data_IF_388915823660
#
_entry.id   IF_388915823660
#
_cell.length_a   1.000
_cell.length_b   1.000
_cell.length_c   1.000
_cell.angle_alpha   90.00
_cell.angle_beta   90.00
_cell.angle_gamma   90.00
#
_symmetry.space_group_name_H-M   'P 1'
#
loop_
_entity.id
_entity.type
_entity.pdbx_description
1 polymer ?
#
# COMPACT_ATOMS: atom_id res chain seq x y z
N UNK A 1 27.00 20.87 -30.71
CA UNK A 1 26.66 20.32 -29.54
C UNK A 1 26.87 21.42 -27.93
N UNK A 2 25.51 22.29 -28.01
CA UNK A 2 25.74 23.15 -27.03
C UNK A 2 25.70 22.49 -25.45
N UNK A 3 27.03 23.17 -24.76
CA UNK A 3 27.46 22.23 -23.67
C UNK A 3 26.17 23.18 -22.34
N UNK A 4 25.88 21.62 -22.12
CA UNK A 4 24.90 22.16 -21.07
C UNK A 4 25.26 22.71 -19.53
N UNK A 5 25.14 24.32 -19.02
CA UNK A 5 25.63 24.52 -18.17
C UNK A 5 25.15 23.93 -16.76
N UNK A 6 26.65 23.27 -16.27
CA UNK A 6 25.94 22.49 -15.08
C UNK A 6 25.02 23.83 -13.79
N UNK A 7 23.70 23.31 -13.86
CA UNK A 7 22.85 24.36 -12.34
C UNK A 7 23.00 23.59 -11.82
N UNK A 8 23.09 24.21 -10.26
CA UNK A 8 22.32 23.96 -9.25
C UNK A 8 21.66 23.75 -8.60
N UNK A 9 20.73 23.03 -7.61
CA UNK A 9 19.92 23.12 -7.17
C UNK A 9 19.87 24.20 -6.15
N UNK A 10 18.81 25.08 -6.09
CA UNK A 10 18.53 26.31 -5.06
C UNK A 10 18.34 25.58 -3.46
N UNK A 11 18.60 26.13 -2.29
CA UNK A 11 17.83 25.91 -1.49
C UNK A 11 16.76 26.05 -1.35
N UNK A 12 16.08 24.99 -1.10
CA UNK A 12 14.47 24.75 -0.76
C UNK A 12 14.14 24.72 0.94
N UNK A 13 14.51 24.60 1.47
CA UNK A 13 13.87 24.02 3.26
C UNK A 13 13.06 25.51 3.43
N UNK A 14 12.86 26.83 3.39
CA UNK A 14 12.14 27.80 3.74
C UNK A 14 11.33 28.05 2.52
N UNK A 15 10.84 27.13 1.53
CA UNK A 15 9.76 27.34 0.30
C UNK A 15 8.66 26.59 0.57
N UNK A 16 7.59 27.62 0.29
CA UNK A 16 6.14 26.87 0.52
C UNK A 16 6.21 25.85 -0.74
N UNK A 17 5.21 25.23 -0.67
CA UNK A 17 4.81 24.12 -1.91
C UNK A 17 4.70 24.24 -2.96
N UNK A 18 4.00 25.89 -3.07
CA UNK A 18 3.70 26.63 -4.38
C UNK A 18 5.16 27.35 -5.21
N UNK A 19 5.82 27.33 -4.20
CA UNK A 19 7.00 28.05 -4.85
C UNK A 19 7.81 26.72 -5.55
N UNK A 20 7.88 25.72 -4.99
CA UNK A 20 8.84 24.47 -5.13
C UNK A 20 7.93 24.16 -6.21
N UNK A 21 6.56 24.25 -6.46
CA UNK A 21 6.01 23.41 -7.80
C UNK A 21 6.38 24.71 -9.18
N UNK A 22 5.84 26.45 -8.83
CA UNK A 22 6.46 26.83 -9.28
C UNK A 22 8.03 26.66 -10.41
N UNK A 23 8.60 26.46 -9.33
CA UNK A 23 9.95 26.24 -9.73
C UNK A 23 10.17 24.67 -11.13
N UNK A 24 9.63 23.66 -10.86
CA UNK A 24 9.16 22.83 -11.16
C UNK A 24 8.71 23.06 -12.98
N UNK A 25 7.80 23.52 -12.87
CA UNK A 25 6.63 24.36 -13.80
C UNK A 25 8.04 24.92 -15.07
N UNK A 26 8.88 25.64 -14.51
CA UNK A 26 9.64 25.94 -15.74
C UNK A 26 11.32 25.38 -15.59
N UNK A 27 11.47 24.52 -15.02
CA UNK A 27 12.92 23.76 -14.91
C UNK A 27 12.92 22.03 -15.06
N UNK A 28 13.42 21.41 -15.63
CA UNK A 28 13.64 20.12 -16.13
C UNK A 28 14.69 19.70 -14.90
N UNK A 29 13.83 18.17 -14.23
CA UNK A 29 14.87 17.74 -13.34
C UNK A 29 15.95 17.31 -14.26
N UNK A 30 15.90 16.60 -15.00
CA UNK A 30 17.15 16.19 -15.98
C UNK A 30 18.55 17.46 -15.56
N UNK A 31 18.14 18.82 -15.50
CA UNK A 31 19.78 19.72 -15.80
C UNK A 31 19.97 19.53 -14.35
N UNK A 32 19.31 19.00 -13.28
CA UNK A 32 19.95 18.77 -12.24
C UNK A 32 20.47 17.13 -11.65
N UNK A 33 20.65 16.45 -12.71
CA UNK A 33 20.64 15.05 -12.64
C UNK A 33 21.94 15.56 -11.86
N UNK A 34 23.13 15.52 -12.05
CA UNK A 34 24.76 15.06 -11.44
C UNK A 34 24.70 15.97 -9.72
N UNK A 35 23.36 16.77 -9.33
CA UNK A 35 23.49 17.18 -7.97
C UNK A 35 21.60 15.98 -6.85
N UNK A 36 21.37 14.85 -7.68
CA UNK A 36 20.47 14.01 -7.24
C UNK A 36 21.55 12.80 -6.74
N UNK A 37 21.17 12.62 -5.26
CA UNK A 37 20.83 11.25 -5.26
C UNK A 37 19.98 10.30 -5.73
N UNK A 38 20.76 8.91 -6.29
CA UNK A 38 20.09 7.75 -6.54
C UNK A 38 19.28 7.05 -5.36
N UNK A 39 17.59 7.40 -5.27
CA UNK A 39 16.93 6.65 -4.21
C UNK A 39 16.52 5.51 -4.90
N UNK A 40 17.08 4.73 -4.16
CA UNK A 40 16.41 2.98 -3.89
C UNK A 40 14.71 2.83 -3.93
N UNK A 41 14.05 3.15 -4.69
CA UNK A 41 12.35 3.03 -4.15
C UNK A 41 12.47 2.17 -3.97
N UNK A 42 12.32 1.39 -2.84
CA UNK A 42 11.29 -0.13 -2.56
C UNK A 42 9.92 0.74 -2.73
N UNK A 43 9.11 0.73 -4.14
CA UNK A 43 8.01 0.38 -4.61
C UNK A 43 7.43 -1.16 -3.37
N UNK A 44 6.40 -0.46 -2.60
CA UNK A 44 5.91 -1.91 -1.95
C UNK A 44 5.27 -2.66 -2.82
N UNK A 45 5.53 -3.30 -3.57
CA UNK A 45 4.88 -4.28 -4.54
C UNK A 45 4.01 -5.02 -3.78
N UNK A 46 2.48 -4.63 -3.93
CA UNK A 46 1.39 -4.78 -3.25
C UNK A 46 1.49 -6.19 -3.71
N UNK A 47 2.26 -7.23 -2.91
CA UNK A 47 2.68 -8.29 -3.31
C UNK A 47 4.06 -9.18 -2.54
N UNK A 48 3.11 -8.74 -1.05
CA UNK A 48 3.71 -10.09 -0.34
C UNK A 48 2.93 -10.40 0.82
N UNK A 49 2.27 -11.66 0.25
CA UNK A 49 1.03 -12.24 0.74
C UNK A 49 -0.18 -12.30 0.14
N UNK A 50 -0.19 -12.49 -1.02
CA UNK A 50 -1.60 -13.21 -2.06
C UNK A 50 -2.38 -13.71 -1.26
N UNK A 51 -3.39 -12.96 -0.42
CA UNK A 51 -4.39 -13.92 0.13
C UNK A 51 -5.36 -13.73 -0.81
N UNK A 52 -5.33 -15.35 -0.84
CA UNK A 52 -6.52 -15.76 -1.73
C UNK A 52 -7.73 -15.58 -0.87
N UNK A 53 -8.79 -14.93 -1.61
CA UNK A 53 -10.20 -14.69 -1.15
C UNK A 53 -11.19 -15.79 -1.52
N UNK A 54 -11.59 -16.47 -1.12
CA UNK A 54 -12.76 -17.47 -1.25
C UNK A 54 -14.71 -16.64 -1.18
N UNK A 55 -14.90 -16.73 -2.15
CA UNK A 55 -16.74 -16.25 -2.08
C UNK A 55 -17.31 -17.22 -1.46
N UNK A 56 -18.04 -17.18 -0.45
CA UNK A 56 -19.18 -18.40 -0.16
C UNK A 56 -20.54 -18.08 -0.20
N UNK A 57 -21.90 -18.56 -0.86
CA UNK A 57 -23.08 -18.41 -0.52
C UNK A 57 -23.35 -19.00 0.65
N UNK A 58 -24.09 -18.49 1.31
CA UNK A 58 -24.95 -19.16 2.86
C UNK A 58 -26.19 -18.79 2.74
N UNK A 59 -26.65 -19.72 3.18
CA UNK A 59 -28.47 -19.58 3.43
C UNK A 59 -28.66 -18.57 4.24
N UNK A 60 -30.16 -17.52 4.52
CA UNK A 60 -30.40 -16.98 5.38
C UNK A 60 -30.32 -17.42 6.68
N UNK A 61 -30.46 -18.71 7.00
CA UNK A 61 -30.60 -19.05 8.28
C UNK A 61 -29.07 -19.84 8.66
N UNK A 62 -28.00 -19.88 8.04
CA UNK A 62 -26.21 -19.99 8.30
C UNK A 62 -25.81 -18.80 8.37
N UNK A 63 -26.25 -17.66 7.77
CA UNK A 63 -26.17 -16.22 8.10
C UNK A 63 -25.93 -15.55 9.08
N UNK A 64 -27.84 -15.98 9.97
CA UNK A 64 -27.82 -15.73 11.20
C UNK A 64 -27.32 -16.05 12.12
N UNK A 65 -26.92 -17.35 12.02
CA UNK A 65 -26.31 -17.90 13.02
C UNK A 65 -25.12 -17.81 13.21
N UNK A 66 -23.98 -17.96 12.07
CA UNK A 66 -22.48 -17.68 12.26
C UNK A 66 -22.82 -16.07 12.84
N UNK A 67 -23.59 -14.73 12.33
CA UNK A 67 -23.29 -13.81 12.54
C UNK A 67 -23.59 -13.50 14.19
N UNK A 68 -24.28 -14.28 14.59
CA UNK A 68 -24.82 -14.65 16.37
C UNK A 68 -23.54 -15.00 17.16
N UNK A 69 -23.08 -15.91 16.47
CA UNK A 69 -22.11 -17.12 16.90
C UNK A 69 -20.72 -16.38 17.00
N UNK A 70 -20.40 -14.94 15.52
CA UNK A 70 -19.09 -14.12 15.65
C UNK A 70 -19.47 -12.82 17.10
N UNK A 71 -20.43 -12.44 16.65
CA UNK A 71 -20.86 -11.43 17.53
C UNK A 71 -20.45 -11.99 19.35
N UNK A 72 -21.15 -13.19 19.52
CA UNK A 72 -20.96 -13.42 21.35
C UNK A 72 -19.57 -13.77 21.21
N UNK A 73 -18.82 -13.93 20.58
CA UNK A 73 -17.11 -14.12 20.60
C UNK A 73 -16.44 -12.54 19.94
N UNK A 74 -17.21 -12.00 20.12
CA UNK A 74 -16.69 -10.42 19.85
C UNK A 74 -15.78 -10.34 18.75
N UNK A 75 -16.06 -11.32 17.51
CA UNK A 75 -14.88 -11.15 16.64
C UNK A 75 -16.35 -11.16 15.02
N UNK A 76 -15.73 -10.80 14.03
CA UNK A 76 -16.32 -11.28 12.63
C UNK A 76 -17.00 -12.39 12.04
N UNK A 77 -17.66 -12.41 11.43
CA UNK A 77 -17.80 -13.78 10.59
C UNK A 77 -16.88 -14.38 9.94
N UNK A 78 -16.24 -13.45 8.84
CA UNK A 78 -15.01 -13.51 8.09
C UNK A 78 -13.95 -14.22 9.27
N UNK A 79 -13.66 -13.59 10.70
CA UNK A 79 -12.70 -13.98 11.13
C UNK A 79 -12.88 -15.33 12.09
N UNK A 80 -14.10 -15.65 12.12
CA UNK A 80 -14.57 -16.67 12.69
C UNK A 80 -14.33 -17.87 11.57
N UNK A 81 -14.46 -17.92 10.52
CA UNK A 81 -14.52 -19.11 9.54
C UNK A 81 -13.38 -19.12 9.37
N UNK A 82 -12.26 -17.86 9.30
CA UNK A 82 -10.91 -18.42 8.73
C UNK A 82 -10.44 -18.84 10.39
N UNK A 83 -10.87 -18.89 11.60
CA UNK A 83 -10.59 -19.65 12.45
C UNK A 83 -10.44 -21.19 12.43
N UNK A 84 -11.82 -21.47 12.30
CA UNK A 84 -12.20 -23.04 11.89
C UNK A 84 -11.53 -23.43 11.09
N UNK A 85 -11.12 -22.66 9.69
CA UNK A 85 -10.60 -23.26 9.27
C UNK A 85 -9.39 -24.00 9.27
N UNK A 86 -8.35 -22.78 9.69
CA UNK A 86 -6.98 -23.00 10.22
C UNK A 86 -6.85 -24.27 11.19
N UNK A 87 -8.27 -23.99 12.42
CA UNK A 87 -8.32 -25.30 13.07
C UNK A 87 -8.46 -26.85 12.67
N UNK A 88 -8.73 -26.92 11.82
CA UNK A 88 -9.49 -28.21 10.85
C UNK A 88 -7.75 -28.55 10.13
N UNK A 89 -7.48 -27.60 9.43
CA UNK A 89 -6.19 -28.05 8.77
C UNK A 89 -4.80 -28.15 9.93
N UNK A 90 -5.04 -28.05 10.99
CA UNK A 90 -4.24 -28.22 12.17
C UNK A 90 -4.44 -29.38 12.59
N UNK A 91 -5.47 -29.94 12.30
CA UNK A 91 -6.20 -31.34 13.09
C UNK A 91 -5.89 -32.49 12.21
N UNK A 92 -5.79 -32.62 10.65
CA UNK A 92 -4.86 -33.36 9.86
C UNK A 92 -3.98 -33.35 9.50
N UNK A 93 -2.65 -32.66 10.40
CA UNK A 93 -1.51 -32.75 10.89
C UNK A 93 -1.13 -34.28 11.06
#
# INVERSE_FOLDING_TARGET
MKQAQKKRLPNMDEWSDEQIAGFWESHDAADFWEEMQPVELTFCRAGKKKRKQIRLMLTESQWQRLSKLANRKGTTPESLIRQWVEKELQAVK
#
